data_IF_704975207932
#
_entry.id   IF_704975207932
#
_cell.length_a   1.000
_cell.length_b   1.000
_cell.length_c   1.000
_cell.angle_alpha   90.00
_cell.angle_beta   90.00
_cell.angle_gamma   90.00
#
_symmetry.space_group_name_H-M   'P 1'
#
loop_
_entity.id
_entity.type
_entity.pdbx_description
1 polymer ?
#
# COMPACT_ATOMS: atom_id res chain seq x y z
N UNK A 1 -6.41 -20.22 19.46
CA UNK A 1 -4.87 -20.11 19.43
C UNK A 1 -4.54 -18.72 19.28
N UNK A 2 -4.10 -18.19 19.87
CA UNK A 2 -3.35 -16.52 18.61
C UNK A 2 -2.66 -17.46 17.55
N UNK A 3 -2.89 -16.30 16.89
CA UNK A 3 -2.07 -16.80 15.42
C UNK A 3 -0.28 -16.08 15.27
N UNK A 4 0.59 -16.82 15.30
CA UNK A 4 2.31 -17.19 15.33
C UNK A 4 2.16 -15.60 14.51
N UNK A 5 3.14 -14.67 15.43
CA UNK A 5 3.78 -13.45 14.55
C UNK A 5 4.28 -13.29 13.73
N UNK A 6 3.73 -12.27 12.54
CA UNK A 6 4.26 -12.62 10.78
C UNK A 6 5.54 -12.88 11.41
N UNK A 7 6.90 -12.22 11.85
CA UNK A 7 8.02 -12.67 12.18
C UNK A 7 8.34 -14.07 12.75
N UNK A 8 7.63 -15.47 13.68
CA UNK A 8 7.67 -16.33 13.82
C UNK A 8 7.48 -17.39 12.41
N UNK A 9 6.44 -17.05 11.65
CA UNK A 9 6.17 -17.59 10.35
C UNK A 9 6.90 -16.86 9.61
N UNK A 10 7.52 -16.10 8.82
CA UNK A 10 8.64 -15.59 8.29
C UNK A 10 9.92 -16.80 8.17
N UNK A 11 10.44 -16.96 9.78
CA UNK A 11 11.57 -17.43 10.36
C UNK A 11 11.46 -19.12 10.27
N UNK A 12 10.12 -19.39 10.37
CA UNK A 12 9.36 -20.71 10.27
C UNK A 12 10.01 -21.30 8.96
N UNK A 13 9.24 -20.59 8.07
CA UNK A 13 9.36 -21.10 6.40
C UNK A 13 11.15 -20.66 5.91
N UNK A 14 11.82 -19.74 6.61
CA UNK A 14 13.35 -19.55 6.19
C UNK A 14 13.98 -20.84 6.25
N UNK A 15 13.63 -21.07 8.03
CA UNK A 15 14.51 -22.55 8.57
C UNK A 15 13.68 -23.76 7.68
N UNK A 16 12.98 -23.97 7.24
CA UNK A 16 12.17 -25.19 6.54
C UNK A 16 12.91 -25.24 4.89
N UNK A 17 13.07 -23.86 4.51
CA UNK A 17 13.23 -23.84 3.21
C UNK A 17 15.19 -23.98 3.12
N UNK A 18 15.93 -23.77 4.00
CA UNK A 18 17.57 -23.69 4.10
C UNK A 18 17.93 -25.00 4.54
N UNK A 19 16.71 -25.72 5.24
CA UNK A 19 16.75 -27.20 5.64
C UNK A 19 16.68 -28.03 4.82
N UNK A 20 15.52 -27.91 3.65
CA UNK A 20 15.23 -28.93 2.24
C UNK A 20 16.55 -28.48 1.36
N UNK A 21 17.10 -27.26 0.98
CA UNK A 21 17.79 -26.72 0.53
C UNK A 21 19.24 -27.52 0.92
N UNK A 22 19.52 -27.11 1.93
CA UNK A 22 21.18 -27.94 2.38
C UNK A 22 21.16 -29.41 2.40
N UNK A 23 19.68 -30.24 2.88
CA UNK A 23 19.78 -31.04 2.68
C UNK A 23 19.45 -31.90 1.39
N UNK A 24 19.01 -31.28 0.30
CA UNK A 24 19.07 -31.63 -1.05
C UNK A 24 21.02 -31.52 -1.44
N UNK A 25 21.48 -30.62 -1.12
CA UNK A 25 22.56 -30.39 -1.48
C UNK A 25 23.87 -30.69 -0.60
N UNK A 26 23.65 -30.95 0.42
CA UNK A 26 24.29 -32.51 0.90
C UNK A 26 24.01 -34.01 0.78
N UNK A 27 22.80 -34.30 0.17
CA UNK A 27 22.68 -35.09 -0.55
C UNK A 27 22.95 -35.77 -1.94
N UNK A 28 23.18 -34.84 -2.74
CA UNK A 28 23.98 -35.00 -3.96
C UNK A 28 25.54 -34.59 -3.95
N UNK A 29 25.68 -34.02 -2.99
CA UNK A 29 27.22 -34.26 -2.63
C UNK A 29 27.61 -35.24 -2.48
N UNK A 30 26.95 -35.64 -1.52
CA UNK A 30 27.71 -37.16 -1.02
C UNK A 30 27.10 -38.39 -1.97
N UNK A 31 26.16 -38.42 -3.08
CA UNK A 31 26.39 -39.35 -4.12
C UNK A 31 27.04 -38.98 -4.80
N UNK A 32 27.35 -38.15 -4.92
CA UNK A 32 28.47 -37.38 -6.35
C UNK A 32 30.19 -37.84 -6.09
N UNK A 33 30.24 -37.66 -4.85
CA UNK A 33 31.73 -38.09 -4.09
C UNK A 33 31.77 -39.35 -4.22
N UNK A 34 30.60 -39.85 -3.45
CA UNK A 34 30.74 -41.41 -3.24
C UNK A 34 30.96 -42.28 -4.99
N UNK A 35 30.11 -41.28 -5.83
CA UNK A 35 30.08 -42.23 -7.46
C UNK A 35 31.41 -41.72 -8.20
N UNK A 36 32.19 -40.82 -7.82
CA UNK A 36 33.52 -40.43 -8.10
C UNK A 36 34.29 -41.14 -7.85
N UNK A 37 34.48 -41.28 -6.37
CA UNK A 37 35.55 -42.33 -6.11
C UNK A 37 35.24 -43.50 -6.32
N UNK A 38 34.45 -43.58 -6.89
CA UNK A 38 34.45 -45.66 -7.41
C UNK A 38 34.83 -45.42 -8.57
N UNK A 39 34.37 -44.47 -9.37
CA UNK A 39 34.41 -44.86 -11.02
C UNK A 39 36.23 -44.19 -10.77
N UNK A 40 37.07 -43.55 -10.06
CA UNK A 40 38.08 -43.26 -10.05
C UNK A 40 38.84 -44.42 -9.62
N UNK A 41 38.54 -45.15 -8.38
CA UNK A 41 39.40 -46.48 -8.27
C UNK A 41 38.85 -47.44 -9.55
N UNK A 42 38.26 -47.50 -10.06
CA UNK A 42 37.74 -48.49 -11.27
C UNK A 42 38.85 -48.40 -12.64
N UNK A 43 38.42 -46.70 -12.91
CA UNK A 43 39.35 -46.53 -13.90
C UNK A 43 40.99 -46.57 -13.74
N UNK A 44 41.52 -46.46 -12.12
CA UNK A 44 43.11 -46.89 -11.68
C UNK A 44 43.10 -48.48 -11.79
N UNK A 45 42.04 -49.03 -11.82
CA UNK A 45 41.94 -50.77 -11.60
C UNK A 45 42.55 -51.04 -13.67
N UNK A 46 41.54 -50.74 -14.16
CA UNK A 46 41.55 -50.52 -15.56
C UNK A 46 43.18 -50.65 -16.13
N UNK A 47 43.43 -49.17 -15.64
CA UNK A 47 44.67 -48.44 -15.80
C UNK A 47 46.03 -49.67 -15.64
N UNK A 48 46.06 -50.59 -15.01
CA UNK A 48 46.57 -51.86 -13.42
C UNK A 48 46.48 -52.79 -14.75
N UNK A 49 45.37 -53.57 -15.54
CA UNK A 49 45.19 -54.03 -16.47
C UNK A 49 46.05 -54.11 -17.84
N UNK A 50 45.67 -52.69 -18.35
CA UNK A 50 46.52 -52.11 -19.03
C UNK A 50 48.26 -52.44 -19.13
N UNK A 51 48.89 -52.24 -18.06
CA UNK A 51 50.16 -51.80 -17.80
C UNK A 51 50.93 -53.57 -17.68
N UNK A 52 49.78 -54.44 -17.07
CA UNK A 52 49.78 -56.14 -17.36
C UNK A 52 49.66 -56.54 -18.48
N UNK A 53 48.82 -55.89 -19.41
CA UNK A 53 48.79 -56.04 -20.57
C UNK A 53 50.08 -56.10 -21.56
N UNK A 54 50.42 -54.98 -21.41
CA UNK A 54 51.69 -54.29 -22.26
C UNK A 54 53.05 -54.96 -21.44
N UNK A 55 53.11 -55.39 -20.23
CA UNK A 55 54.31 -56.39 -19.42
C UNK A 55 53.93 -57.84 -20.30
N UNK A 56 52.86 -58.35 -20.39
CA UNK A 56 52.55 -59.58 -21.16
C UNK A 56 53.02 -59.78 -22.61
N UNK A 57 52.94 -58.83 -22.93
CA UNK A 57 53.24 -58.61 -24.67
C UNK A 57 54.65 -58.23 -25.09
N UNK A 58 55.30 -58.28 -24.01
CA UNK A 58 57.07 -58.15 -24.04
C UNK A 58 57.88 -59.53 -24.62
N UNK A 59 56.89 -60.67 -24.22
CA UNK A 59 57.42 -61.98 -24.34
C UNK A 59 58.29 -62.46 -23.75
N UNK A 60 58.55 -61.60 -22.57
CA UNK A 60 59.79 -61.94 -21.78
C UNK A 60 59.62 -63.31 -21.21
N UNK A 61 60.83 -64.44 -20.51
CA UNK A 61 60.80 -65.48 -19.94
C UNK A 61 59.44 -65.56 -18.89
N UNK A 62 59.07 -66.72 -18.47
CA UNK A 62 58.47 -66.74 -17.49
C UNK A 62 58.76 -65.98 -16.03
N UNK A 63 59.77 -66.42 -15.38
CA UNK A 63 60.73 -66.46 -14.27
C UNK A 63 61.23 -64.97 -14.50
N UNK A 64 61.34 -64.20 -15.98
CA UNK A 64 61.35 -62.89 -15.55
C UNK A 64 60.30 -61.82 -15.27
N UNK A 65 59.03 -62.06 -16.13
CA UNK A 65 57.43 -61.87 -15.99
C UNK A 65 57.22 -61.77 -14.35
N UNK A 66 57.75 -63.05 -13.46
CA UNK A 66 57.43 -63.18 -12.54
C UNK A 66 58.28 -62.64 -11.31
N UNK A 67 59.23 -61.66 -11.67
CA UNK A 67 60.56 -60.84 -11.17
C UNK A 67 60.19 -59.57 -11.50
N UNK A 68 59.27 -59.06 -12.64
CA UNK A 68 58.96 -58.03 -12.65
C UNK A 68 57.94 -57.57 -11.93
N UNK A 69 56.55 -58.54 -11.99
CA UNK A 69 55.55 -58.35 -11.35
C UNK A 69 55.74 -58.14 -9.78
N UNK A 70 56.71 -58.68 -9.20
CA UNK A 70 57.24 -59.04 -8.17
C UNK A 70 57.93 -57.62 -7.55
N UNK A 71 58.74 -56.91 -8.60
CA UNK A 71 59.48 -55.56 -8.04
C UNK A 71 58.69 -54.63 -8.03
N UNK A 72 56.96 -54.68 -8.51
CA UNK A 72 56.63 -53.57 -8.88
C UNK A 72 56.79 -52.24 -9.61
N UNK A 73 57.98 -52.88 -10.23
CA UNK A 73 58.46 -51.53 -10.61
C UNK A 73 57.70 -51.69 -12.03
N UNK A 74 56.93 -52.10 -12.58
CA UNK A 74 56.41 -51.74 -13.52
C UNK A 74 53.80 -51.53 -13.14
N UNK A 75 53.56 -51.70 -12.02
CA UNK A 75 52.91 -51.62 -11.27
C UNK A 75 52.33 -51.36 -10.05
N UNK A 76 52.44 -49.91 -10.01
CA UNK A 76 52.63 -49.09 -9.15
C UNK A 76 51.40 -49.66 -7.50
N UNK A 77 51.90 -49.62 -6.57
CA UNK A 77 51.79 -50.11 -5.66
C UNK A 77 52.55 -50.94 -4.57
N UNK A 78 52.76 -51.16 -3.48
CA UNK A 78 53.61 -52.07 -2.28
C UNK A 78 52.77 -52.78 -1.88
N UNK A 79 51.12 -52.22 -2.26
CA UNK A 79 49.88 -53.54 -1.50
C UNK A 79 48.99 -54.20 -2.63
N UNK A 80 49.43 -54.14 -3.72
CA UNK A 80 48.71 -54.49 -5.24
C UNK A 80 48.83 -56.32 -4.85
N UNK A 81 47.33 -56.13 -4.92
CA UNK A 81 46.68 -57.85 -4.64
C UNK A 81 46.28 -58.04 -6.03
N UNK A 82 47.25 -58.92 -6.46
CA UNK A 82 47.38 -59.54 -8.24
C UNK A 82 47.37 -61.13 -8.16
N UNK A 83 46.31 -61.57 -9.14
CA UNK A 83 46.34 -63.12 -9.63
C UNK A 83 46.21 -63.28 -10.72
N UNK A 84 47.01 -63.87 -11.53
CA UNK A 84 47.05 -63.92 -12.89
C UNK A 84 47.49 -65.43 -13.23
N UNK A 85 46.56 -66.00 -14.41
CA UNK A 85 47.03 -67.35 -14.75
C UNK A 85 46.72 -67.66 -15.92
N UNK A 86 47.33 -68.20 -16.34
CA UNK A 86 47.01 -68.86 -18.00
C UNK A 86 45.75 -69.74 -17.89
N UNK A 87 44.56 -69.26 -18.83
CA UNK A 87 43.88 -70.18 -19.06
C UNK A 87 43.76 -71.67 -18.94
N UNK A 88 44.82 -71.89 -20.20
CA UNK A 88 45.30 -73.70 -20.37
C UNK A 88 46.48 -74.05 -20.29
N UNK A 89 47.44 -73.08 -19.28
CA UNK A 89 48.66 -73.60 -19.14
C UNK A 89 49.20 -73.64 -17.51
N UNK A 90 49.98 -73.75 -17.12
CA UNK A 90 50.43 -74.33 -16.09
C UNK A 90 51.29 -73.12 -15.28
N UNK A 91 51.28 -72.28 -16.05
CA UNK A 91 51.54 -70.71 -15.51
C UNK A 91 51.02 -70.02 -14.73
N UNK A 92 51.22 -69.32 -13.61
CA UNK A 92 50.17 -68.44 -12.16
C UNK A 92 50.87 -67.73 -11.35
N UNK A 93 50.41 -66.30 -11.20
CA UNK A 93 51.10 -65.89 -10.35
C UNK A 93 50.69 -65.45 -9.54
N UNK A 94 50.80 -65.10 -8.59
CA UNK A 94 49.73 -65.05 -7.15
C UNK A 94 50.79 -63.76 -6.56
N UNK A 95 50.38 -62.23 -6.18
CA UNK A 95 51.34 -61.54 -5.25
C UNK A 95 51.04 -62.34 -3.78
N UNK A 96 52.05 -61.42 -3.15
CA UNK A 96 51.96 -61.92 -1.62
C UNK A 96 50.71 -61.72 -0.68
N UNK A 97 50.27 -60.19 -1.28
CA UNK A 97 48.76 -59.65 -0.57
C UNK A 97 47.83 -60.49 -1.51
N UNK A 98 47.76 -61.09 -2.09
CA UNK A 98 46.64 -61.92 -2.64
C UNK A 98 46.53 -63.46 -1.71
N UNK A 99 47.77 -63.72 -1.86
CA UNK A 99 47.58 -65.11 -0.71
C UNK A 99 46.92 -64.67 0.50
N UNK A 100 47.57 -63.42 1.06
CA UNK A 100 47.32 -63.05 2.55
C UNK A 100 45.37 -62.68 2.56
N UNK A 101 45.15 -62.07 1.64
CA UNK A 101 43.62 -61.99 1.51
C UNK A 101 42.69 -62.81 1.30
N UNK A 102 43.84 -64.46 0.85
CA UNK A 102 42.34 -65.45 0.58
C UNK A 102 41.79 -65.42 -0.67
N UNK A 103 42.34 -64.65 -2.00
CA UNK A 103 41.91 -64.31 -3.09
C UNK A 103 42.20 -65.72 -4.03
N UNK A 104 41.32 -65.92 -4.52
CA UNK A 104 41.34 -67.29 -5.33
C UNK A 104 40.82 -67.58 -6.30
N UNK A 105 41.42 -67.22 -7.55
CA UNK A 105 40.81 -67.44 -9.25
C UNK A 105 39.56 -68.31 -9.12
N UNK A 106 38.44 -67.90 -8.89
CA UNK A 106 37.58 -68.88 -9.23
C UNK A 106 37.78 -69.06 -10.74
N UNK A 107 38.25 -70.01 -11.36
CA UNK A 107 37.87 -70.36 -13.01
C UNK A 107 37.03 -70.29 -13.61
N UNK A 108 36.32 -68.88 -13.74
CA UNK A 108 35.11 -69.15 -14.06
C UNK A 108 34.94 -67.37 -14.85
N UNK A 109 36.04 -67.50 -15.76
CA UNK A 109 35.78 -66.28 -16.99
C UNK A 109 35.32 -67.16 -18.44
N UNK A 110 34.04 -66.61 -18.96
CA UNK A 110 33.79 -66.96 -20.11
C UNK A 110 34.80 -66.22 -21.13
N UNK A 111 35.16 -66.75 -22.45
CA UNK A 111 35.91 -66.26 -23.21
C UNK A 111 35.35 -65.45 -23.73
N UNK A 112 36.27 -64.13 -23.51
CA UNK A 112 35.45 -62.56 -24.52
C UNK A 112 35.03 -62.23 -24.05
N UNK A 113 34.80 -62.34 -22.05
CA UNK A 113 33.92 -60.88 -21.22
C UNK A 113 34.82 -60.00 -21.03
N UNK A 114 33.79 -58.63 -21.14
CA UNK A 114 34.53 -57.37 -20.51
C UNK A 114 34.76 -57.52 -19.37
N UNK A 115 35.90 -57.11 -18.51
CA UNK A 115 36.19 -56.59 -17.47
C UNK A 115 34.84 -56.21 -16.45
N UNK A 116 34.94 -57.21 -15.61
CA UNK A 116 33.66 -57.22 -14.70
C UNK A 116 34.39 -56.77 -13.07
N UNK A 117 33.46 -55.64 -12.36
CA UNK A 117 33.95 -55.53 -11.07
C UNK A 117 33.53 -55.54 -9.90
N UNK A 118 33.95 -55.86 -9.13
CA UNK A 118 32.93 -56.45 -8.44
C UNK A 118 33.18 -55.73 -6.86
N UNK A 119 32.28 -55.50 -5.73
CA UNK A 119 33.11 -55.37 -4.34
C UNK A 119 33.08 -56.44 -3.47
N UNK A 120 34.23 -56.95 -3.05
CA UNK A 120 34.09 -58.02 -1.81
C UNK A 120 34.45 -57.54 -0.45
N UNK A 121 33.43 -57.71 0.17
CA UNK A 121 33.55 -56.89 1.62
C UNK A 121 34.04 -58.46 2.86
N UNK A 122 35.70 -58.12 2.62
CA UNK A 122 36.45 -59.36 3.66
C UNK A 122 35.91 -59.13 4.84
N UNK A 123 35.96 -59.77 6.09
CA UNK A 123 36.43 -59.25 7.42
C UNK A 123 37.25 -58.59 7.96
N UNK A 124 38.56 -58.02 6.98
CA UNK A 124 39.74 -57.36 7.39
C UNK A 124 39.66 -55.67 6.70
N UNK A 125 38.75 -55.82 4.98
CA UNK A 125 39.07 -54.70 4.49
C UNK A 125 37.80 -55.11 3.30
N UNK A 126 37.02 -53.63 2.66
CA UNK A 126 36.24 -53.95 1.36
C UNK A 126 37.41 -53.51 0.82
N UNK A 127 37.38 -54.70 -0.50
CA UNK A 127 38.19 -54.78 -1.65
C UNK A 127 37.35 -54.72 -2.64
N UNK A 128 37.62 -53.72 -3.99
CA UNK A 128 37.32 -53.63 -5.19
C UNK A 128 38.31 -54.52 -6.23
N UNK A 129 37.08 -55.15 -6.88
CA UNK A 129 38.19 -56.35 -7.51
C UNK A 129 37.96 -56.24 -9.08
N UNK A 130 38.64 -55.91 -10.00
CA UNK A 130 38.56 -56.28 -11.71
C UNK A 130 38.99 -57.78 -11.51
N UNK A 131 37.91 -58.54 -12.10
CA UNK A 131 37.96 -59.57 -12.95
C UNK A 131 38.04 -59.83 -14.42
N UNK A 132 38.78 -60.04 -15.41
CA UNK A 132 38.78 -60.00 -16.61
C UNK A 132 39.61 -61.04 -17.13
N UNK A 133 40.11 -61.33 -18.49
CA UNK A 133 40.78 -62.33 -19.64
C UNK A 133 41.33 -61.56 -20.59
N UNK A 134 42.53 -61.56 -20.19
CA UNK A 134 43.66 -61.03 -21.31
C UNK A 134 43.89 -62.27 -22.21
N UNK A 135 44.39 -61.26 -23.32
CA UNK A 135 44.66 -61.79 -24.62
C UNK A 135 45.70 -61.52 -25.45
N UNK A 136 47.25 -61.84 -25.06
CA UNK A 136 48.13 -61.54 -25.51
C UNK A 136 48.79 -62.82 -26.26
N UNK A 137 48.82 -62.92 -27.87
CA UNK A 137 48.99 -63.03 -28.62
C UNK A 137 48.24 -64.51 -28.95
N UNK A 138 48.48 -65.73 -28.92
CA UNK A 138 47.99 -67.40 -28.95
C UNK A 138 47.82 -67.74 -27.29
N UNK A 139 47.82 -66.41 -26.46
CA UNK A 139 47.33 -67.00 -24.77
C UNK A 139 46.16 -66.20 -24.38
N UNK A 140 46.01 -66.85 -23.22
CA UNK A 140 44.50 -66.24 -22.89
C UNK A 140 45.21 -66.47 -21.09
N UNK A 141 45.21 -64.95 -20.43
CA UNK A 141 45.39 -64.74 -19.30
C UNK A 141 44.08 -64.79 -18.70
N UNK A 142 43.82 -65.36 -17.50
CA UNK A 142 42.53 -64.72 -16.15
C UNK A 142 43.44 -64.01 -15.59
N UNK A 143 42.57 -62.82 -15.24
CA UNK A 143 43.59 -61.85 -14.29
C UNK A 143 42.57 -61.10 -13.52
N UNK A 144 42.83 -61.42 -12.00
CA UNK A 144 42.29 -60.43 -11.03
C UNK A 144 43.34 -59.61 -10.22
N UNK A 145 42.72 -58.35 -10.14
CA UNK A 145 43.10 -56.91 -9.92
C UNK A 145 42.16 -56.87 -8.81
N UNK A 146 42.96 -56.46 -7.32
CA UNK A 146 42.39 -55.56 -6.34
C UNK A 146 42.89 -54.45 -5.69
N UNK A 147 42.12 -53.77 -5.25
CA UNK A 147 42.48 -52.66 -4.60
C UNK A 147 41.94 -52.42 -3.30
N UNK A 148 42.18 -51.99 -2.22
CA UNK A 148 42.13 -51.79 -0.99
C UNK A 148 40.52 -50.73 -1.02
N UNK A 149 40.26 -50.50 -0.49
CA UNK A 149 39.31 -49.53 -0.26
C UNK A 149 38.90 -48.97 1.22
N UNK A 150 39.97 -48.76 1.89
CA UNK A 150 39.47 -48.75 3.58
C UNK A 150 40.25 -47.19 3.48
N UNK A 151 40.94 -46.43 2.59
CA UNK A 151 41.01 -45.24 3.04
C UNK A 151 39.77 -44.28 1.98
N UNK A 152 39.42 -44.90 0.93
CA UNK A 152 38.07 -44.35 0.52
C UNK A 152 37.07 -44.67 0.89
N UNK A 153 37.17 -45.19 2.01
CA UNK A 153 35.51 -45.23 2.75
C UNK A 153 35.94 -44.24 4.06
N UNK A 154 37.13 -44.07 4.41
CA UNK A 154 37.81 -43.38 5.91
C UNK A 154 37.39 -41.94 5.29
N UNK A 155 37.76 -42.07 3.60
CA UNK A 155 37.77 -40.52 3.13
C UNK A 155 35.84 -40.09 3.21
N UNK A 156 35.18 -41.03 2.51
CA UNK A 156 33.73 -40.78 2.12
C UNK A 156 32.88 -40.55 3.72
N UNK A 157 33.31 -41.31 5.03
CA UNK A 157 33.16 -41.27 6.38
C UNK A 157 33.26 -39.90 6.87
N UNK A 158 34.45 -39.38 6.74
CA UNK A 158 35.14 -38.00 7.14
C UNK A 158 34.42 -37.08 6.42
N UNK A 159 34.07 -37.15 5.14
CA UNK A 159 32.97 -35.97 4.16
C UNK A 159 31.52 -36.21 4.95
N UNK A 160 30.85 -37.26 5.24
CA UNK A 160 29.84 -37.82 5.52
C UNK A 160 29.96 -36.82 7.09
N UNK A 161 30.84 -37.45 8.17
CA UNK A 161 31.24 -36.59 9.14
C UNK A 161 31.01 -34.66 9.30
N UNK A 162 31.52 -34.41 8.23
CA UNK A 162 31.56 -32.71 8.11
C UNK A 162 30.69 -32.18 7.31
N UNK A 163 29.70 -33.16 6.65
CA UNK A 163 28.89 -32.48 6.20
C UNK A 163 27.16 -32.73 7.30
N UNK A 164 27.50 -33.74 8.28
CA UNK A 164 26.61 -33.70 9.66
C UNK A 164 26.83 -32.72 10.52
N UNK A 165 28.05 -32.32 10.24
CA UNK A 165 28.00 -30.74 11.80
C UNK A 165 27.76 -29.90 11.14
N UNK A 166 28.81 -29.37 9.41
CA UNK A 166 28.40 -27.99 9.20
C UNK A 166 27.26 -27.84 8.74
N UNK A 167 26.41 -28.28 8.21
CA UNK A 167 25.00 -28.42 7.55
C UNK A 167 24.24 -27.90 8.71
N UNK A 168 23.80 -28.47 10.14
CA UNK A 168 23.57 -28.14 10.83
C UNK A 168 23.97 -26.63 11.51
N UNK A 169 25.13 -26.42 11.30
CA UNK A 169 25.36 -24.91 12.15
C UNK A 169 25.09 -23.86 11.17
N UNK A 170 25.14 -24.22 9.67
CA UNK A 170 24.87 -23.31 8.63
C UNK A 170 23.28 -22.42 8.88
N UNK A 171 22.35 -23.78 9.20
CA UNK A 171 21.09 -23.74 9.02
C UNK A 171 20.65 -22.99 10.19
N UNK A 172 21.25 -23.08 11.66
CA UNK A 172 21.09 -22.21 12.72
C UNK A 172 21.74 -20.94 12.44
N UNK A 173 22.92 -20.44 12.24
CA UNK A 173 23.13 -18.84 11.36
C UNK A 173 22.51 -18.48 10.65
N UNK A 174 22.04 -19.10 10.05
CA UNK A 174 21.42 -18.51 8.15
C UNK A 174 20.11 -18.10 9.65
N UNK A 175 19.66 -19.14 9.64
CA UNK A 175 18.09 -18.77 10.42
C UNK A 175 17.83 -17.59 11.58
N UNK A 176 19.30 -17.66 12.54
CA UNK A 176 19.37 -16.44 13.74
C UNK A 176 19.95 -14.78 12.92
N UNK A 177 20.46 -15.00 11.49
CA UNK A 177 20.76 -13.89 10.47
C UNK A 177 19.26 -13.76 10.23
N UNK A 178 18.78 -14.46 9.98
CA UNK A 178 16.98 -14.10 8.85
C UNK A 178 16.28 -13.55 9.88
N UNK A 179 16.20 -14.06 11.27
CA UNK A 179 15.41 -13.46 12.25
C UNK A 179 15.93 -12.49 12.54
N UNK A 180 17.06 -11.84 12.82
CA UNK A 180 17.54 -10.72 12.97
C UNK A 180 17.05 -9.66 12.02
N UNK A 181 17.62 -9.94 11.04
CA UNK A 181 17.39 -9.08 9.63
C UNK A 181 15.44 -9.08 9.83
N UNK A 182 14.75 -9.89 9.77
CA UNK A 182 12.85 -9.78 9.98
C UNK A 182 12.73 -8.93 11.20
N UNK A 183 13.03 -8.85 11.78
CA UNK A 183 12.71 -8.29 13.38
C UNK A 183 13.21 -6.87 13.02
N UNK A 184 14.79 -6.35 12.20
CA UNK A 184 15.03 -5.41 11.76
C UNK A 184 14.03 -4.38 10.76
N UNK A 185 13.42 -5.34 10.02
CA UNK A 185 12.91 -4.95 8.92
C UNK A 185 11.15 -4.57 9.36
N UNK A 186 10.91 -5.31 10.67
CA UNK A 186 9.39 -5.36 10.66
C UNK A 186 8.76 -4.37 11.87
N UNK A 187 9.84 -4.07 12.24
CA UNK A 187 10.36 -3.17 13.99
C UNK A 187 9.12 -1.79 13.63
N UNK A 188 9.64 -1.04 12.30
CA UNK A 188 8.70 -0.23 11.98
C UNK A 188 7.32 -0.02 12.00
N UNK A 189 7.10 -1.14 11.37
CA UNK A 189 5.32 -1.37 10.89
C UNK A 189 4.82 -1.21 12.62
N UNK A 190 5.47 -1.81 13.14
CA UNK A 190 4.89 -1.71 14.67
C UNK A 190 4.43 -0.60 15.12
N UNK A 191 5.87 0.15 15.26
CA UNK A 191 5.55 1.64 15.71
C UNK A 191 4.28 2.40 15.04
N UNK A 192 4.64 2.35 13.92
CA UNK A 192 3.96 2.95 13.02
C UNK A 192 2.20 2.58 13.60
N UNK A 193 2.18 1.43 13.71
CA UNK A 193 0.48 0.74 14.04
C UNK A 193 0.08 0.92 15.82
N UNK A 194 1.01 0.81 16.57
CA UNK A 194 0.91 1.47 17.42
C UNK A 194 0.76 2.97 17.84
N UNK A 195 1.62 3.43 17.09
CA UNK A 195 1.63 5.42 16.64
C UNK A 195 0.17 5.69 16.03
N UNK A 196 -0.68 5.37 15.27
CA UNK A 196 -1.99 5.46 14.75
C UNK A 196 -2.74 4.72 15.74
N UNK A 197 -2.71 3.89 16.30
CA UNK A 197 -3.80 3.33 17.18
C UNK A 197 -3.91 4.74 18.55
N UNK A 198 -2.62 5.08 19.35
CA UNK A 198 -2.83 6.28 20.06
C UNK A 198 -3.26 7.47 19.84
N UNK A 199 -3.54 7.47 18.26
CA UNK A 199 -4.05 9.00 18.32
C UNK A 199 -5.83 8.65 17.95
N UNK A 200 -6.46 9.53 18.93
CA UNK A 200 -7.93 9.55 19.23
C UNK A 200 -8.06 10.80 18.61
N UNK A 201 -9.60 11.37 18.98
CA UNK A 201 -10.32 12.43 18.48
C UNK A 201 -9.90 13.75 18.76
N UNK A 202 -9.07 13.36 20.20
CA UNK A 202 -8.70 14.65 20.97
C UNK A 202 -6.80 14.97 20.20
N UNK A 203 -6.41 13.74 19.64
CA UNK A 203 -4.99 13.80 19.68
C UNK A 203 -4.43 13.84 17.94
N UNK A 204 -5.81 14.28 17.24
CA UNK A 204 -5.74 14.61 15.94
C UNK A 204 -4.57 15.39 15.39
N UNK A 205 -3.66 16.34 15.65
CA UNK A 205 -2.63 17.44 15.73
C UNK A 205 -1.62 16.06 15.56
N UNK A 206 -1.19 15.24 16.75
CA UNK A 206 -0.06 14.43 16.49
C UNK A 206 0.28 13.41 14.95
N UNK A 207 1.52 13.35 14.62
CA UNK A 207 1.93 12.60 13.52
C UNK A 207 2.56 11.69 13.86
N UNK A 208 2.46 10.63 12.31
CA UNK A 208 3.76 10.01 12.63
C UNK A 208 4.63 10.30 12.57
N UNK A 209 6.23 9.86 12.70
CA UNK A 209 7.55 9.69 12.40
C UNK A 209 7.71 9.18 10.97
N UNK A 210 8.25 10.56 10.41
CA UNK A 210 8.27 10.17 9.36
C UNK A 210 9.86 9.62 8.86
N UNK A 211 10.35 8.38 8.80
CA UNK A 211 11.68 7.74 8.77
C UNK A 211 12.20 8.14 7.30
N UNK A 212 13.41 8.36 6.85
CA UNK A 212 13.65 8.84 6.06
C UNK A 212 14.57 7.56 5.26
N UNK A 213 13.73 6.74 5.36
CA UNK A 213 14.23 5.02 4.68
C UNK A 213 14.37 5.25 3.07
N UNK A 214 13.28 6.04 2.05
CA UNK A 214 13.30 6.30 1.09
C UNK A 214 12.50 4.26 0.11
N UNK A 215 12.13 4.32 1.12
CA UNK A 215 11.34 2.95 0.94
C UNK A 215 9.33 3.17 0.82
N UNK A 216 8.96 2.07 0.83
CA UNK A 216 7.18 1.85 1.11
C UNK A 216 6.85 2.42 2.44
N UNK A 217 7.38 1.82 3.55
CA UNK A 217 7.22 2.63 5.28
C UNK A 217 7.42 4.33 5.24
N UNK A 218 8.31 4.74 4.27
CA UNK A 218 8.24 6.03 4.32
C UNK A 218 7.16 6.85 3.18
N UNK A 219 6.50 6.31 2.53
CA UNK A 219 5.35 6.44 1.96
C UNK A 219 3.94 6.22 2.33
N UNK A 220 4.32 5.25 3.19
CA UNK A 220 3.03 4.94 4.10
C UNK A 220 2.58 5.80 5.26
N UNK A 221 3.80 6.04 5.68
CA UNK A 221 3.70 7.13 6.89
C UNK A 221 3.06 8.44 6.35
N UNK A 222 4.19 8.65 5.37
CA UNK A 222 3.66 9.99 4.78
C UNK A 222 2.02 10.33 4.38
N UNK A 223 1.50 9.18 3.50
CA UNK A 223 0.08 9.03 3.20
C UNK A 223 -0.72 9.48 4.33
N UNK A 224 -0.07 8.36 5.82
CA UNK A 224 -1.30 8.50 6.78
C UNK A 224 -1.23 9.64 7.43
N UNK A 225 -0.37 10.54 7.56
CA UNK A 225 0.02 11.98 7.92
C UNK A 225 -0.93 12.96 7.17
N UNK A 226 -1.02 12.58 6.02
CA UNK A 226 -1.61 13.33 4.73
C UNK A 226 -3.43 13.06 5.30
N UNK A 227 -3.36 11.86 5.68
CA UNK A 227 -5.06 11.31 6.06
C UNK A 227 -5.27 12.04 7.58
N UNK A 228 -4.44 11.70 8.10
CA UNK A 228 -4.87 12.59 9.26
C UNK A 228 -4.71 14.64 9.37
N UNK A 229 -4.21 15.09 8.77
CA UNK A 229 -4.54 16.22 8.42
C UNK A 229 -5.30 16.57 7.63
N UNK A 230 -6.15 15.47 6.75
CA UNK A 230 -7.86 15.89 6.15
C UNK A 230 -8.59 15.45 7.29
N UNK A 231 -8.41 14.82 8.28
CA UNK A 231 -9.41 14.11 9.22
C UNK A 231 -9.39 15.00 10.14
N UNK A 232 -8.11 15.55 10.28
CA UNK A 232 -8.54 16.96 11.72
C UNK A 232 -8.73 18.26 11.15
N UNK A 233 -8.91 18.52 9.98
CA UNK A 233 -9.43 19.89 9.28
C UNK A 233 -10.77 19.44 9.44
N UNK A 234 -11.08 18.32 9.40
CA UNK A 234 -12.61 17.96 9.28
C UNK A 234 -13.04 17.63 10.19
N UNK A 235 -12.62 17.32 11.56
CA UNK A 235 -13.22 17.62 12.92
C UNK A 235 -12.78 19.12 13.27
N UNK A 236 -11.95 19.55 13.00
CA UNK A 236 -12.27 21.02 13.56
C UNK A 236 -13.44 21.90 12.71
N UNK A 237 -13.40 21.73 11.40
CA UNK A 237 -14.88 22.50 10.74
C UNK A 237 -15.91 21.74 11.34
N UNK A 238 -16.55 20.68 11.90
CA UNK A 238 -17.49 20.03 12.46
C UNK A 238 -17.58 20.97 14.04
N UNK A 239 -16.51 20.59 14.73
CA UNK A 239 -16.10 21.11 16.14
C UNK A 239 -16.61 22.81 15.87
N UNK A 240 -16.28 23.51 15.17
CA UNK A 240 -16.56 25.09 15.19
C UNK A 240 -17.97 25.41 14.54
N UNK A 241 -18.55 24.48 13.45
CA UNK A 241 -19.73 24.67 13.40
C UNK A 241 -21.03 24.28 14.41
N UNK A 242 -20.44 23.68 14.94
CA UNK A 242 -21.45 23.03 16.22
C UNK A 242 -21.74 24.73 17.59
N UNK A 243 -20.37 24.61 17.72
CA UNK A 243 -20.14 25.32 18.84
C UNK A 243 -20.65 26.69 18.21
N UNK A 244 -20.51 27.06 16.94
CA UNK A 244 -21.14 28.66 16.21
C UNK A 244 -22.86 28.36 16.42
N UNK A 245 -23.12 26.94 15.84
CA UNK A 245 -24.70 26.78 15.55
C UNK A 245 -25.27 26.42 17.35
N UNK A 246 -24.66 26.71 18.34
CA UNK A 246 -24.97 26.75 19.50
C UNK A 246 -24.71 28.08 20.14
N UNK A 247 -24.21 29.33 20.18
CA UNK A 247 -23.73 30.07 20.38
C UNK A 247 -25.11 31.10 19.81
N UNK A 248 -25.49 30.73 18.37
CA UNK A 248 -26.08 32.08 17.82
C UNK A 248 -27.57 31.06 17.85
N UNK A 249 -28.40 29.79 18.31
CA UNK A 249 -29.28 29.63 18.93
C UNK A 249 -29.77 29.82 20.45
N UNK A 250 -28.60 29.92 20.95
CA UNK A 250 -28.81 30.30 22.66
C UNK A 250 -29.55 31.34 22.76
N UNK A 251 -28.63 32.68 21.75
CA UNK A 251 -29.27 34.42 21.65
C UNK A 251 -30.88 34.38 21.56
N UNK A 252 -31.69 33.96 20.77
CA UNK A 252 -32.76 34.09 20.32
C UNK A 252 -33.62 33.70 21.62
N UNK A 253 -33.45 32.55 21.67
CA UNK A 253 -34.18 31.63 22.75
C UNK A 253 -33.78 32.25 24.01
N UNK A 254 -33.16 32.70 24.67
CA UNK A 254 -32.60 33.54 25.49
C UNK A 254 -33.64 35.13 25.61
N UNK A 255 -33.63 35.63 24.65
CA UNK A 255 -34.53 36.25 23.88
C UNK A 255 -35.77 36.22 24.53
N UNK A 256 -36.21 35.51 23.54
CA UNK A 256 -37.25 34.80 24.02
C UNK A 256 -38.24 34.78 25.20
N UNK A 257 -37.30 33.90 26.02
CA UNK A 257 -37.96 33.68 27.18
C UNK A 257 -37.52 34.72 28.20
N UNK A 258 -36.74 35.48 27.87
CA UNK A 258 -36.91 36.72 29.17
C UNK A 258 -38.07 37.61 28.50
N UNK A 259 -38.57 37.67 27.34
CA UNK A 259 -39.56 38.64 27.28
C UNK A 259 -40.89 37.85 27.87
N UNK A 260 -41.49 36.47 27.74
CA UNK A 260 -42.06 35.76 27.99
C UNK A 260 -41.98 36.20 29.84
N UNK A 261 -41.13 36.06 30.11
CA UNK A 261 -40.51 36.20 31.92
C UNK A 261 -41.16 37.40 32.03
N UNK A 262 -40.72 38.42 31.49
CA UNK A 262 -40.81 40.04 31.82
C UNK A 262 -42.16 39.67 31.93
N UNK A 263 -43.20 39.34 30.48
CA UNK A 263 -44.23 39.82 30.28
C UNK A 263 -45.46 38.68 31.14
N UNK A 264 -44.59 38.06 31.90
CA UNK A 264 -45.71 36.95 33.04
C UNK A 264 -45.72 37.61 34.05
N UNK A 265 -44.43 38.47 34.55
CA UNK A 265 -44.64 39.37 36.01
C UNK A 265 -45.40 40.21 36.41
N UNK A 266 -45.72 40.68 35.75
CA UNK A 266 -47.11 42.24 36.15
C UNK A 266 -48.10 42.07 35.15
N UNK A 267 -49.30 42.31 35.18
CA UNK A 267 -50.57 42.01 34.92
C UNK A 267 -50.24 43.55 34.20
N UNK A 268 -50.61 43.51 32.39
CA UNK A 268 -50.30 44.73 31.21
C UNK A 268 -51.22 44.65 30.45
N UNK A 269 -51.39 45.68 30.02
CA UNK A 269 -52.22 46.19 29.32
C UNK A 269 -52.75 45.14 27.74
N UNK A 270 -53.67 45.19 27.36
CA UNK A 270 -53.96 43.89 25.84
C UNK A 270 -52.66 43.99 25.38
N UNK A 271 -52.84 45.29 24.59
CA UNK A 271 -51.80 46.31 23.65
C UNK A 271 -50.36 45.61 23.91
N UNK A 272 -49.92 45.64 25.48
CA UNK A 272 -48.38 45.58 25.48
C UNK A 272 -48.33 43.69 25.36
N UNK A 273 -49.47 43.25 25.93
CA UNK A 273 -49.10 41.76 25.52
C UNK A 273 -48.93 41.40 24.24
N UNK A 274 -49.81 41.70 23.58
CA UNK A 274 -49.75 41.58 22.10
C UNK A 274 -48.62 42.03 21.31
N UNK A 275 -47.99 43.33 21.72
CA UNK A 275 -46.64 43.92 21.16
C UNK A 275 -45.89 42.27 21.43
N UNK A 276 -45.90 41.88 22.64
CA UNK A 276 -44.90 41.28 23.11
C UNK A 276 -44.74 40.02 22.41
N UNK A 277 -45.83 39.31 21.97
CA UNK A 277 -46.39 38.10 21.06
C UNK A 277 -45.71 38.43 19.82
N UNK A 278 -46.33 39.46 19.35
CA UNK A 278 -45.92 39.75 17.72
C UNK A 278 -44.31 39.47 17.62
N UNK A 279 -43.30 40.77 18.73
CA UNK A 279 -42.02 40.51 19.01
C UNK A 279 -41.40 38.73 19.18
N UNK A 280 -41.81 38.05 20.06
CA UNK A 280 -41.47 36.49 20.08
C UNK A 280 -42.01 35.82 18.63
N UNK A 281 -42.95 36.21 18.08
CA UNK A 281 -43.35 35.47 17.07
C UNK A 281 -42.10 35.98 15.98
N UNK A 282 -42.31 36.85 15.55
CA UNK A 282 -40.65 37.71 14.84
C UNK A 282 -39.49 36.93 15.06
N UNK A 283 -39.18 36.65 16.15
CA UNK A 283 -37.73 35.66 16.76
C UNK A 283 -37.95 34.44 16.38
N UNK A 284 -39.10 33.39 16.12
CA UNK A 284 -39.18 32.63 16.51
C UNK A 284 -39.36 32.07 14.58
N UNK A 285 -39.54 33.03 13.93
CA UNK A 285 -39.39 33.02 12.49
C UNK A 285 -37.54 33.23 11.98
N UNK A 286 -37.02 33.91 12.76
CA UNK A 286 -35.75 34.39 12.32
C UNK A 286 -35.06 32.70 13.27
N UNK A 287 -35.40 32.12 14.21
CA UNK A 287 -34.99 31.14 14.69
C UNK A 287 -35.01 29.99 13.36
N UNK A 288 -36.63 29.56 13.35
CA UNK A 288 -36.35 28.58 12.26
C UNK A 288 -36.14 28.34 10.94
N UNK A 289 -35.42 30.44 10.60
CA UNK A 289 -34.82 29.83 9.49
C UNK A 289 -33.44 30.13 9.60
N UNK A 290 -33.00 30.42 10.68
CA UNK A 290 -31.41 30.05 10.94
C UNK A 290 -31.51 28.26 10.79
N UNK A 291 -32.50 27.46 11.39
CA UNK A 291 -32.33 26.02 11.62
C UNK A 291 -32.06 25.64 10.26
N UNK A 292 -33.02 26.48 9.39
CA UNK A 292 -33.07 26.01 7.60
C UNK A 292 -32.06 25.98 7.35
N UNK A 293 -31.16 27.48 7.18
CA UNK A 293 -29.75 27.30 7.06
C UNK A 293 -28.85 26.28 7.73
N UNK A 294 -28.92 26.47 8.36
CA UNK A 294 -28.04 25.21 9.62
C UNK A 294 -28.00 23.46 8.84
N UNK A 295 -29.05 23.43 8.64
CA UNK A 295 -29.69 21.97 7.96
C UNK A 295 -29.52 21.57 6.67
N UNK A 296 -29.02 23.29 5.44
CA UNK A 296 -28.74 23.17 4.38
C UNK A 296 -27.36 22.80 4.18
N UNK A 297 -27.03 23.69 5.40
CA UNK A 297 -25.03 23.92 5.35
C UNK A 297 -24.60 22.32 5.54
N UNK A 298 -25.47 21.76 6.78
CA UNK A 298 -24.96 20.40 7.07
C UNK A 298 -24.97 19.08 6.05
N UNK A 299 -26.48 19.04 5.16
CA UNK A 299 -26.68 18.35 4.00
C UNK A 299 -25.60 18.51 2.97
N UNK A 300 -24.73 19.91 2.57
CA UNK A 300 -23.71 20.28 1.77
C UNK A 300 -22.52 19.31 2.32
N UNK A 301 -22.47 19.42 3.32
CA UNK A 301 -21.00 19.23 4.59
C UNK A 301 -20.82 17.49 3.57
N UNK A 302 -22.27 16.86 4.04
CA UNK A 302 -22.42 15.32 3.82
C UNK A 302 -22.20 14.96 2.19
N UNK A 303 -22.29 15.57 1.45
CA UNK A 303 -22.28 15.11 0.14
C UNK A 303 -22.86 14.28 -0.55
N UNK A 304 -24.02 13.80 0.00
CA UNK A 304 -24.97 12.60 0.03
C UNK A 304 -26.40 13.35 -0.67
N UNK A 305 -26.41 13.67 -1.05
CA UNK A 305 -27.41 14.57 -1.61
C UNK A 305 -27.33 14.95 -2.89
N UNK A 306 -27.33 14.24 -4.46
CA UNK A 306 -27.53 15.42 -5.45
C UNK A 306 -28.46 15.84 -5.31
N UNK A 307 -28.38 17.49 -6.14
CA UNK A 307 -29.60 18.12 -6.00
C UNK A 307 -30.49 17.76 -7.13
N UNK A 308 -31.66 17.68 -7.58
CA UNK A 308 -32.27 17.50 -8.30
C UNK A 308 -32.55 18.54 -9.72
N UNK A 309 -31.47 18.24 -10.35
CA UNK A 309 -31.28 19.23 -11.30
C UNK A 309 -31.91 18.99 -12.36
N UNK A 310 -33.14 20.46 -13.06
CA UNK A 310 -33.39 20.34 -14.05
C UNK A 310 -33.35 21.30 -14.99
N UNK A 311 -33.56 21.44 -16.45
CA UNK A 311 -33.62 22.19 -17.02
C UNK A 311 -34.50 23.43 -16.49
N UNK A 312 -33.72 25.10 -16.53
CA UNK A 312 -34.09 25.73 -15.58
C UNK A 312 -34.21 27.01 -16.03
N UNK A 313 -34.86 27.93 -16.42
CA UNK A 313 -35.21 28.96 -17.23
C UNK A 313 -34.86 29.85 -16.59
N UNK A 314 -33.14 30.97 -16.12
CA UNK A 314 -33.69 31.86 -15.52
C UNK A 314 -34.20 33.11 -15.67
N UNK A 315 -34.93 33.50 -17.14
CA UNK A 315 -35.36 34.63 -17.47
C UNK A 315 -36.64 34.39 -15.92
N UNK A 316 -37.14 33.30 -16.37
CA UNK A 316 -38.66 33.12 -15.84
C UNK A 316 -38.27 33.30 -14.26
N UNK A 317 -37.42 32.40 -13.72
CA UNK A 317 -36.62 32.35 -12.48
C UNK A 317 -36.62 34.20 -11.87
N UNK A 318 -36.26 34.66 -12.75
CA UNK A 318 -35.82 36.29 -12.48
C UNK A 318 -37.08 36.97 -12.27
N UNK A 319 -37.92 36.81 -13.20
CA UNK A 319 -39.42 37.32 -12.99
C UNK A 319 -40.09 37.17 -11.92
N UNK A 320 -40.28 35.67 -11.63
CA UNK A 320 -40.90 35.59 -10.46
C UNK A 320 -39.84 36.20 -9.14
N UNK A 321 -38.74 36.48 -8.96
CA UNK A 321 -37.46 37.17 -7.92
C UNK A 321 -37.93 38.05 -8.02
N UNK A 322 -38.00 39.25 -8.62
CA UNK A 322 -38.58 40.25 -8.99
C UNK A 322 -39.57 41.40 -8.48
N UNK A 323 -40.30 40.30 -8.28
CA UNK A 323 -41.67 40.86 -7.50
C UNK A 323 -41.06 41.00 -5.69
N UNK A 324 -40.35 40.18 -5.37
CA UNK A 324 -39.83 40.10 -3.97
C UNK A 324 -38.61 40.86 -3.95
N UNK A 325 -38.33 41.29 -4.76
CA UNK A 325 -37.01 42.06 -4.64
C UNK A 325 -37.14 43.60 -4.49
N UNK A 326 -38.64 44.35 -5.46
CA UNK A 326 -39.27 45.24 -5.32
C UNK A 326 -40.12 45.69 -4.39
N UNK A 327 -40.30 44.46 -3.66
CA UNK A 327 -41.03 44.77 -2.55
C UNK A 327 -40.06 45.05 -1.55
N UNK A 328 -39.23 44.29 -1.31
CA UNK A 328 -38.04 44.38 -0.22
C UNK A 328 -37.49 45.67 -0.71
N UNK A 329 -37.09 46.93 -1.56
CA UNK A 329 -36.64 47.74 -2.02
C UNK A 329 -37.13 48.94 -1.78
N UNK A 330 -38.84 48.73 -2.39
CA UNK A 330 -39.65 49.50 -2.04
C UNK A 330 -40.01 50.41 -0.11
N UNK A 331 -39.70 49.19 0.35
CA UNK A 331 -40.21 49.43 1.80
C UNK A 331 -38.59 49.64 2.38
N UNK A 332 -37.48 50.03 1.34
CA UNK A 332 -36.47 50.91 2.56
C UNK A 332 -36.19 52.33 1.43
N UNK A 333 -37.38 52.23 0.55
CA UNK A 333 -37.20 53.79 -0.29
C UNK A 333 -35.66 53.38 -1.07
N UNK A 334 -35.26 52.61 -1.80
CA UNK A 334 -34.13 51.64 -2.64
C UNK A 334 -34.71 51.52 -4.22
N UNK A 335 -34.27 52.19 -5.13
CA UNK A 335 -34.46 52.00 -6.43
C UNK A 335 -33.75 50.51 -7.04
N UNK A 336 -35.04 49.82 -7.64
CA UNK A 336 -34.69 48.92 -7.93
C UNK A 336 -34.70 48.37 -9.42
N UNK A 337 -34.22 48.34 -10.23
CA UNK A 337 -33.39 47.93 -11.79
C UNK A 337 -33.01 46.79 -11.87
N UNK A 338 -33.57 45.98 -13.27
CA UNK A 338 -33.83 44.53 -13.27
C UNK A 338 -33.51 44.82 -15.07
N UNK A 339 -32.68 44.26 -15.55
CA UNK A 339 -32.28 43.78 -17.03
C UNK A 339 -32.00 42.51 -17.33
N UNK A 340 -32.82 41.72 -18.19
CA UNK A 340 -32.42 40.77 -18.81
C UNK A 340 -32.12 40.57 -19.88
N UNK A 341 -31.75 39.64 -20.53
CA UNK A 341 -31.34 39.18 -22.11
C UNK A 341 -33.17 39.19 -23.01
N UNK A 342 -33.58 39.35 -23.98
CA UNK A 342 -34.16 38.69 -24.85
C UNK A 342 -34.43 36.99 -25.06
N UNK A 343 -33.22 36.30 -24.93
CA UNK A 343 -32.87 35.37 -25.46
C UNK A 343 -33.08 34.22 -24.09
N UNK A 344 -33.74 33.27 -23.89
CA UNK A 344 -34.08 32.62 -22.89
C UNK A 344 -32.53 32.32 -22.16
N UNK A 345 -31.83 32.09 -21.19
CA UNK A 345 -30.84 31.50 -20.36
C UNK A 345 -31.59 30.07 -19.54
N UNK A 346 -30.96 29.12 -20.48
CA UNK A 346 -31.25 27.57 -19.78
C UNK A 346 -29.94 27.11 -18.98
N UNK A 347 -30.37 26.70 -17.92
CA UNK A 347 -29.03 26.14 -16.83
C UNK A 347 -29.49 24.64 -16.31
N UNK A 348 -28.65 23.92 -16.32
CA UNK A 348 -29.29 22.73 -16.05
C UNK A 348 -29.27 22.73 -14.00
N UNK A 349 -30.02 22.99 -13.03
CA UNK A 349 -30.20 23.49 -12.06
C UNK A 349 -31.29 22.88 -11.21
N UNK A 350 -31.41 23.30 -9.81
CA UNK A 350 -32.40 23.24 -9.06
C UNK A 350 -33.05 24.66 -8.93
N UNK A 351 -34.26 24.67 -9.58
CA UNK A 351 -34.72 25.68 -9.24
C UNK A 351 -34.99 26.63 -8.32
N UNK A 352 -35.88 26.05 -6.72
CA UNK A 352 -36.06 26.44 -5.27
C UNK A 352 -34.37 26.92 -5.37
N UNK A 353 -33.40 25.70 -5.05
CA UNK A 353 -32.44 26.36 -4.49
C UNK A 353 -31.57 27.71 -5.30
N UNK A 354 -31.54 27.80 -6.67
CA UNK A 354 -31.09 29.32 -7.64
C UNK A 354 -31.62 30.28 -7.02
N UNK A 355 -33.06 30.34 -6.49
CA UNK A 355 -34.15 31.10 -6.18
C UNK A 355 -33.97 32.09 -5.02
N UNK A 356 -33.11 30.85 -3.94
CA UNK A 356 -32.23 30.76 -2.97
C UNK A 356 -31.50 31.94 -2.83
N UNK A 357 -30.53 31.31 -3.75
CA UNK A 357 -29.35 31.85 -3.90
C UNK A 357 -29.21 33.23 -4.64
N UNK A 358 -30.15 33.86 -5.30
CA UNK A 358 -30.14 35.09 -5.44
C UNK A 358 -31.12 36.37 -5.03
N UNK A 359 -31.96 35.73 -3.98
CA UNK A 359 -32.86 35.86 -3.10
C UNK A 359 -31.70 36.43 -2.00
N UNK A 360 -30.97 35.70 -1.60
CA UNK A 360 -29.99 35.99 -0.49
C UNK A 360 -29.04 37.01 -1.04
N UNK A 361 -28.65 37.05 -2.16
CA UNK A 361 -27.83 37.63 -2.61
C UNK A 361 -28.31 39.40 -2.85
N UNK A 362 -29.72 39.24 -3.18
CA UNK A 362 -30.04 40.67 -3.42
C UNK A 362 -30.94 41.14 -2.52
N UNK A 363 -31.22 40.38 -1.07
CA UNK A 363 -31.68 40.56 0.41
C UNK A 363 -30.57 41.44 0.90
N UNK A 364 -29.41 40.56 0.89
CA UNK A 364 -27.88 41.86 1.63
C UNK A 364 -27.87 42.84 0.68
N UNK A 365 -27.57 43.04 -0.60
CA UNK A 365 -27.86 44.14 -1.24
C UNK A 365 -28.63 45.22 -0.83
N UNK A 366 -30.10 44.79 -0.32
CA UNK A 366 -31.08 46.30 0.20
C UNK A 366 -30.71 46.59 1.87
N UNK A 367 -30.28 44.98 2.14
CA UNK A 367 -29.51 45.34 4.14
C UNK A 367 -28.71 46.27 4.33
N UNK A 368 -27.70 46.32 3.17
CA UNK A 368 -26.54 47.00 3.09
C UNK A 368 -26.31 48.19 2.67
N UNK A 369 -27.66 48.57 1.59
CA UNK A 369 -27.70 49.88 0.60
C UNK A 369 -28.46 50.87 1.61
N UNK A 370 -28.24 51.91 1.68
CA UNK A 370 -28.80 53.42 2.30
C UNK A 370 -30.29 53.26 1.92
N UNK A 371 -31.06 54.56 2.16
CA UNK A 371 -32.29 54.67 1.79
C UNK A 371 -31.71 55.55 0.46
N UNK A 372 -32.45 55.78 -0.73
CA UNK A 372 -32.99 56.31 -1.66
C UNK A 372 -31.35 55.89 -2.75
N UNK A 373 -30.45 54.57 -1.99
CA UNK A 373 -29.16 54.12 -2.65
C UNK A 373 -30.29 53.48 -4.10
N UNK A 374 -29.42 52.40 -4.86
CA UNK A 374 -30.01 51.94 -6.13
C UNK A 374 -29.06 50.47 -5.47
N UNK A 375 -30.16 49.58 -6.12
CA UNK A 375 -29.77 47.82 -6.74
C UNK A 375 -30.20 47.77 -8.19
N UNK A 376 -28.83 47.13 -8.68
CA UNK A 376 -29.58 46.46 -10.44
C UNK A 376 -28.85 45.33 -10.46
N UNK A 377 -29.80 44.34 -11.32
CA UNK A 377 -29.84 43.16 -11.09
C UNK A 377 -29.18 43.07 -13.03
N UNK A 378 -28.09 42.40 -12.92
CA UNK A 378 -28.33 42.22 -14.42
C UNK A 378 -27.77 40.53 -15.15
N UNK A 379 -28.70 40.36 -15.47
CA UNK A 379 -28.52 39.03 -16.58
C UNK A 379 -28.21 38.64 -17.79
N UNK A 380 -26.64 38.11 -17.83
CA UNK A 380 -26.26 38.44 -19.14
C UNK A 380 -25.77 36.52 -19.49
N UNK A 381 -24.84 36.49 -20.94
CA UNK A 381 -24.89 35.35 -21.41
C UNK A 381 -22.88 35.64 -21.75
N UNK A 382 -22.35 34.76 -20.91
CA UNK A 382 -20.46 34.78 -21.47
C UNK A 382 -19.61 33.68 -21.51
N UNK A 383 -19.47 32.94 -22.22
CA UNK A 383 -18.62 32.13 -22.28
C UNK A 383 -19.02 30.60 -22.18
N UNK A 384 -20.03 30.20 -22.32
CA UNK A 384 -21.06 29.29 -22.27
C UNK A 384 -21.86 29.36 -20.97
N UNK A 385 -21.63 30.54 -20.04
CA UNK A 385 -22.19 30.04 -18.82
C UNK A 385 -23.38 31.63 -19.09
N UNK A 386 -24.05 31.53 -17.92
CA UNK A 386 -25.04 32.57 -17.50
C UNK A 386 -24.63 33.53 -16.66
N UNK A 387 -24.48 34.73 -16.76
CA UNK A 387 -23.78 35.68 -15.60
C UNK A 387 -24.66 36.58 -15.13
N UNK A 388 -24.87 36.36 -14.19
CA UNK A 388 -25.39 37.05 -13.18
C UNK A 388 -25.56 38.38 -12.16
N UNK A 389 -24.87 39.72 -12.72
CA UNK A 389 -24.73 40.48 -11.59
C UNK A 389 -25.47 41.29 -10.81
N UNK A 390 -24.82 41.38 -9.59
CA UNK A 390 -25.94 42.31 -8.44
C UNK A 390 -25.21 43.02 -7.86
N UNK A 391 -25.56 44.63 -8.10
CA UNK A 391 -24.73 45.69 -8.23
C UNK A 391 -25.72 46.52 -6.84
N UNK A 392 -24.79 46.92 -5.86
CA UNK A 392 -25.33 47.93 -5.16
C UNK A 392 -25.03 49.32 -5.15
N UNK A 393 -25.14 50.23 -4.75
CA UNK A 393 -24.28 51.37 -3.86
C UNK A 393 -24.58 51.37 -2.43
N UNK A 394 -24.30 50.01 -1.50
CA UNK A 394 -24.23 50.11 -0.05
C UNK A 394 -22.91 50.93 0.48
N UNK A 395 -22.72 50.40 1.55
CA UNK A 395 -21.61 50.85 2.30
C UNK A 395 -20.33 49.83 1.98
N UNK A 396 -20.41 48.76 0.87
CA UNK A 396 -19.49 48.25 0.73
C UNK A 396 -18.54 47.83 1.92
N UNK A 397 -17.46 46.35 1.26
CA UNK A 397 -16.57 45.85 1.83
C UNK A 397 -15.49 46.66 2.04
N UNK A 398 -14.50 46.37 2.69
CA UNK A 398 -13.45 46.71 3.25
C UNK A 398 -12.45 45.11 3.01
N UNK A 399 -10.85 45.71 2.37
CA UNK A 399 -10.33 44.90 1.06
C UNK A 399 -9.87 43.61 2.55
N UNK A 400 -9.78 44.08 3.75
CA UNK A 400 -9.29 42.61 4.60
C UNK A 400 -10.44 42.00 5.15
N UNK A 401 -12.00 42.29 5.00
CA UNK A 401 -13.04 41.45 5.51
C UNK A 401 -13.38 40.41 3.65
N UNK A 402 -13.23 40.99 2.76
CA UNK A 402 -13.24 40.22 1.31
C UNK A 402 -13.11 39.09 1.17
N UNK A 403 -11.98 38.55 1.63
CA UNK A 403 -11.84 36.68 1.67
C UNK A 403 -12.20 35.64 2.47
N UNK A 404 -13.08 36.85 3.52
CA UNK A 404 -13.44 35.78 4.33
C UNK A 404 -15.44 36.06 4.56
N UNK A 405 -16.15 37.19 3.86
CA UNK A 405 -17.23 36.78 3.64
C UNK A 405 -18.39 35.94 2.98
N UNK A 406 -17.47 35.30 2.96
CA UNK A 406 -18.05 33.52 2.22
C UNK A 406 -18.02 33.06 3.10
N UNK A 407 -16.90 32.85 4.41
CA UNK A 407 -17.26 31.76 5.83
C UNK A 407 -18.10 31.97 6.55
N UNK A 408 -18.42 30.64 7.07
CA UNK A 408 -19.67 30.65 8.07
C UNK A 408 -19.61 31.40 8.90
N UNK A 409 -20.59 31.93 9.51
CA UNK A 409 -21.05 33.00 10.36
C UNK A 409 -20.00 34.09 10.54
N UNK A 410 -19.46 34.41 9.37
CA UNK A 410 -18.49 35.51 9.50
C UNK A 410 -19.39 36.84 9.46
N UNK A 411 -18.90 38.13 9.75
CA UNK A 411 -19.41 39.21 10.05
C UNK A 411 -18.55 40.60 10.24
N UNK A 412 -18.49 41.37 9.40
CA UNK A 412 -17.43 42.75 8.73
C UNK A 412 -17.92 42.80 10.35
N UNK A 413 -19.05 43.65 10.73
CA UNK A 413 -19.32 44.11 11.84
C UNK A 413 -19.87 43.72 12.70
N UNK A 414 -20.06 43.18 13.79
CA UNK A 414 -21.04 42.72 15.00
C UNK A 414 -21.94 43.33 15.66
N UNK A 415 -21.22 44.75 15.26
CA UNK A 415 -22.39 45.85 16.05
C UNK A 415 -23.87 46.19 15.00
N UNK A 416 -23.36 46.23 14.23
CA UNK A 416 -24.47 47.19 13.28
C UNK A 416 -25.08 46.07 12.61
N UNK A 417 -24.94 44.75 12.88
CA UNK A 417 -25.73 43.61 11.91
C UNK A 417 -26.49 42.70 12.98
N UNK A 418 -26.34 42.95 14.36
CA UNK A 418 -27.21 42.55 15.53
C UNK A 418 -28.67 43.38 14.91
N UNK A 419 -28.62 44.76 14.88
CA UNK A 419 -29.64 45.55 14.44
C UNK A 419 -30.77 45.53 13.13
N UNK A 420 -29.72 44.55 12.00
CA UNK A 420 -29.94 44.14 10.72
C UNK A 420 -30.14 42.39 10.84
N UNK A 421 -30.29 41.79 11.86
CA UNK A 421 -30.84 40.39 11.43
C UNK A 421 -29.91 39.88 10.98
N UNK A 422 -28.92 39.89 10.27
CA UNK A 422 -28.15 38.85 9.74
C UNK A 422 -27.47 37.34 10.59
N UNK A 423 -27.23 36.22 10.74
CA UNK A 423 -26.76 35.14 11.01
C UNK A 423 -25.35 34.76 10.10
N UNK A 424 -24.87 35.71 9.25
CA UNK A 424 -23.53 35.64 8.64
C UNK A 424 -23.35 33.82 7.97
N UNK A 425 -24.63 33.60 8.00
CA UNK A 425 -24.88 32.11 6.77
C UNK A 425 -25.41 32.40 5.04
N UNK A 426 -25.82 33.41 5.05
CA UNK A 426 -26.69 33.39 3.78
C UNK A 426 -25.34 33.48 2.74
N UNK A 427 -24.36 34.30 2.79
CA UNK A 427 -23.57 34.45 1.52
C UNK A 427 -22.47 32.71 1.36
N UNK A 428 -22.63 32.46 2.36
CA UNK A 428 -21.80 30.73 2.41
C UNK A 428 -22.94 30.12 1.83
N UNK A 429 -24.45 29.89 1.91
CA UNK A 429 -24.93 28.96 1.19
C UNK A 429 -25.31 29.59 -0.29
N UNK A 430 -25.10 30.98 -0.48
CA UNK A 430 -25.08 31.53 -1.77
C UNK A 430 -23.73 30.63 -2.65
N UNK A 431 -22.58 30.68 -1.91
CA UNK A 431 -21.51 30.06 -2.22
C UNK A 431 -21.43 28.48 -2.42
N UNK A 432 -22.48 28.07 -1.60
CA UNK A 432 -22.40 26.45 -1.85
C UNK A 432 -23.23 26.32 -3.01
N UNK A 433 -24.42 26.91 -3.26
CA UNK A 433 -25.44 26.88 -4.15
C UNK A 433 -24.34 27.07 -5.53
N UNK A 434 -24.08 27.95 -5.37
CA UNK A 434 -23.71 28.42 -7.21
C UNK A 434 -22.09 27.11 -7.44
N UNK A 435 -21.72 26.58 -6.19
CA UNK A 435 -20.42 25.60 -6.75
C UNK A 435 -21.10 23.74 -6.50
N UNK A 436 -22.35 24.06 -6.46
CA UNK A 436 -23.29 22.87 -7.02
C UNK A 436 -24.11 22.78 -7.75
N UNK A 437 -24.37 23.84 -8.14
CA UNK A 437 -24.80 23.78 -10.22
C UNK A 437 -23.23 24.04 -10.73
N UNK A 438 -21.95 23.78 -10.07
CA UNK A 438 -20.65 23.94 -11.25
C UNK A 438 -20.71 25.56 -11.96
N UNK A 439 -20.97 26.33 -10.12
CA UNK A 439 -20.86 27.31 -11.60
C UNK A 439 -19.75 28.61 -9.95
N UNK A 440 -19.49 29.23 -10.03
CA UNK A 440 -18.83 30.21 -9.36
C UNK A 440 -19.82 31.45 -8.76
N UNK A 441 -18.91 32.08 -7.79
CA UNK A 441 -19.45 33.11 -6.93
C UNK A 441 -18.12 33.69 -6.54
N UNK A 442 -18.37 35.47 -7.56
CA UNK A 442 -17.40 36.20 -6.82
C UNK A 442 -17.86 37.92 -6.42
N UNK A 443 -16.68 38.27 -6.06
CA UNK A 443 -17.22 39.74 -5.14
C UNK A 443 -16.37 41.06 -5.96
N UNK A 444 -16.59 42.07 -6.14
CA UNK A 444 -15.61 43.19 -6.19
C UNK A 444 -16.67 44.40 -5.42
N UNK A 445 -15.89 44.90 -4.14
CA UNK A 445 -16.50 45.76 -3.28
C UNK A 445 -15.34 47.18 -2.82
N UNK A 446 -15.65 48.15 -3.33
CA UNK A 446 -14.88 49.18 -2.29
C UNK A 446 -15.66 49.93 -1.51
N UNK A 447 -14.95 49.94 0.03
CA UNK A 447 -15.86 51.14 0.91
C UNK A 447 -16.88 52.07 0.68
N UNK A 448 -17.52 52.82 0.50
CA UNK A 448 -18.30 53.98 -0.17
C UNK A 448 -18.92 53.93 -1.39
N UNK A 449 -18.43 52.83 -2.23
CA UNK A 449 -18.98 53.06 -3.20
C UNK A 449 -19.76 51.68 -3.41
N UNK A 450 -19.87 50.84 -2.40
CA UNK A 450 -20.49 49.43 -2.59
C UNK A 450 -20.12 48.42 -3.43
N UNK A 451 -21.27 47.49 -3.63
CA UNK A 451 -20.81 45.81 -4.01
C UNK A 451 -20.96 45.13 -5.25
N UNK A 452 -20.11 44.69 -6.11
CA UNK A 452 -21.04 44.00 -7.16
C UNK A 452 -20.49 42.21 -7.02
N UNK A 453 -21.66 41.37 -6.99
CA UNK A 453 -21.87 40.67 -6.86
C UNK A 453 -21.95 39.34 -7.96
N UNK A 454 -21.06 38.91 -8.79
CA UNK A 454 -20.72 38.17 -9.66
C UNK A 454 -21.31 36.67 -9.23
N UNK A 455 -22.50 36.02 -10.34
CA UNK A 455 -22.65 34.30 -10.16
C UNK A 455 -22.55 34.20 -11.60
N UNK A 456 -21.80 33.11 -11.90
CA UNK A 456 -21.41 32.37 -13.39
C UNK A 456 -21.91 30.89 -13.40
N UNK A 457 -23.15 30.47 -14.08
CA UNK A 457 -23.64 29.01 -14.21
C UNK A 457 -23.08 28.64 -15.24
N UNK A 458 -23.24 27.24 -15.76
CA UNK A 458 -22.98 26.73 -16.90
C UNK A 458 -24.13 26.75 -17.65
N UNK A 459 -24.73 27.07 -18.71
CA UNK A 459 -25.68 26.91 -19.22
C UNK A 459 -25.84 25.73 -20.22
N UNK A 460 -26.77 24.94 -20.59
CA UNK A 460 -27.68 24.02 -20.92
C UNK A 460 -27.42 23.25 -21.87
N UNK A 461 -26.46 22.50 -22.34
CA UNK A 461 -26.30 22.02 -23.55
C UNK A 461 -27.68 21.96 -24.76
N UNK A 462 -28.53 21.84 -24.14
CA UNK A 462 -29.99 22.59 -25.16
C UNK A 462 -30.38 23.83 -25.33
N UNK A 463 -29.42 24.58 -24.98
CA UNK A 463 -29.81 25.97 -24.65
C UNK A 463 -28.34 27.04 -25.79
N UNK A 464 -27.61 26.06 -26.57
CA UNK A 464 -27.02 26.93 -27.22
C UNK A 464 -27.43 26.58 -28.79
#
# INVERSE_FOLDING_TARGET
MRPLPIRARLTAWYFLVMCLAFGLFSFLAFFEVRGSIHSAVDEGLRDRAADIRELLERQWPADQVKRELAAGSSVRGEDDILEIAETRGEWAYDSVSALHYGLHLGRSGKPGEKFQFSTLYSKRMPLRILNGQLRVADKAYDVQIAAPMDDFYDAVNRFRLVLLFSVPVLVVVASAGGYWLSRKAVAPVGEIARAAQSISEHELSKRLPILQTGDELQSLSETLNEMFGRLECAFKRVTQFTADASHELRTPIALMRTRTEVALRKQRSEADYRETIVRIHQELERTSALIENLMTLARADSGNEPLQVAPTNLNELFLEISETARLLAEGKSIQYDQRLPETPLNVSGNAPSLRRLFLILIDNAVKYTSREGRISVVLDSSDCAAVTEIRDTGVGISTTDLPHIFERFYRADESRSRESGGTGLGLSIAKWIAEAHQGKISVVSKVGEGSVFRVQIPLSEEGL
#
